data_IF_989541490285
#
_entry.id   IF_989541490285
#
_cell.length_a   1.000
_cell.length_b   1.000
_cell.length_c   1.000
_cell.angle_alpha   90.00
_cell.angle_beta   90.00
_cell.angle_gamma   90.00
#
_symmetry.space_group_name_H-M   'P 1'
#
loop_
_entity.id
_entity.type
_entity.pdbx_description
1 polymer ?
#
# COMPACT_ATOMS: atom_id res chain seq x y z
N UNK A 1 -7.83 -27.10 -13.86
CA UNK A 1 -7.07 -27.88 -12.65
C UNK A 1 -7.14 -29.51 -12.34
N UNK A 2 -6.67 -29.89 -12.29
CA UNK A 2 -6.77 -31.06 -11.64
C UNK A 2 -6.59 -31.50 -10.00
N UNK A 3 -7.52 -31.31 -9.11
CA UNK A 3 -7.48 -31.35 -7.67
C UNK A 3 -7.85 -32.50 -7.44
N UNK A 4 -6.66 -33.55 -6.96
CA UNK A 4 -6.83 -35.05 -6.67
C UNK A 4 -7.74 -36.02 -7.89
N UNK A 5 -9.28 -36.45 -7.86
CA UNK A 5 -9.62 -36.70 -8.65
C UNK A 5 -10.79 -36.51 -9.71
N UNK A 6 -10.49 -34.91 -8.92
CA UNK A 6 -11.68 -33.80 -10.01
C UNK A 6 -11.26 -33.07 -10.55
N UNK A 7 -11.64 -32.50 -11.56
CA UNK A 7 -11.33 -31.61 -12.50
C UNK A 7 -11.57 -30.27 -12.39
N UNK A 8 -11.23 -29.17 -11.63
CA UNK A 8 -11.94 -27.75 -11.39
C UNK A 8 -11.56 -27.09 -13.17
N UNK A 9 -12.73 -26.73 -13.29
CA UNK A 9 -13.48 -26.70 -14.74
C UNK A 9 -12.96 -24.82 -15.16
N UNK A 10 -12.07 -24.37 -14.19
CA UNK A 10 -11.83 -22.94 -14.25
C UNK A 10 -10.81 -22.64 -14.43
N UNK A 11 -9.64 -23.56 -13.91
CA UNK A 11 -8.49 -23.39 -14.30
C UNK A 11 -7.75 -22.22 -13.11
N UNK A 12 -8.23 -21.52 -12.36
CA UNK A 12 -7.92 -20.30 -12.44
C UNK A 12 -6.93 -20.43 -11.04
N UNK A 13 -6.21 -19.35 -10.56
CA UNK A 13 -5.01 -19.35 -9.68
C UNK A 13 -5.51 -18.26 -9.23
N UNK A 14 -5.67 -18.31 -7.39
CA UNK A 14 -5.94 -17.19 -6.60
C UNK A 14 -4.54 -16.95 -5.78
N UNK A 15 -4.09 -15.72 -5.80
CA UNK A 15 -2.95 -15.56 -5.30
C UNK A 15 -3.47 -14.41 -4.06
N UNK A 16 -2.57 -14.50 -2.88
CA UNK A 16 -2.86 -13.85 -1.86
C UNK A 16 -1.86 -12.97 -1.60
N UNK A 17 -1.53 -11.94 -2.35
CA UNK A 17 -0.67 -10.57 -1.89
C UNK A 17 -0.74 -9.48 -0.78
N UNK A 18 -0.14 -9.72 -0.24
CA UNK A 18 0.18 -8.27 0.89
C UNK A 18 -0.24 -6.99 -0.01
N UNK A 19 -1.26 -6.27 -0.09
CA UNK A 19 -0.96 -4.98 -0.46
C UNK A 19 -1.05 -3.68 0.54
N UNK A 20 -0.05 -2.86 0.20
CA UNK A 20 -0.26 -1.35 1.23
C UNK A 20 -1.03 -0.88 1.32
N UNK A 21 -1.60 -0.83 2.48
CA UNK A 21 -3.37 -0.28 3.27
C UNK A 21 -3.08 1.19 2.52
N UNK A 22 -2.07 2.02 2.39
CA UNK A 22 -1.86 3.43 2.02
C UNK A 22 -2.04 3.63 0.27
N UNK A 23 -1.84 2.87 -0.59
CA UNK A 23 -2.34 2.75 -2.15
C UNK A 23 -3.93 2.66 -1.98
N UNK A 24 -4.30 1.44 -1.05
CA UNK A 24 -6.38 1.91 -1.42
C UNK A 24 -6.75 2.76 -0.75
N UNK A 25 -6.12 3.98 0.14
CA UNK A 25 -6.56 5.06 0.78
C UNK A 25 -6.48 5.93 -0.53
N UNK A 26 -5.11 6.20 -0.63
CA UNK A 26 -4.80 7.28 -1.85
C UNK A 26 -5.97 7.89 -2.73
N UNK A 27 -6.99 6.66 -3.15
CA UNK A 27 -7.70 7.78 -4.35
C UNK A 27 -9.00 8.45 -3.35
N UNK A 28 -9.71 8.06 -2.08
CA UNK A 28 -10.64 8.39 -1.60
C UNK A 28 -9.73 10.11 -0.64
N UNK A 29 -8.34 9.92 -0.30
CA UNK A 29 -7.92 11.19 -0.14
C UNK A 29 -7.64 12.29 -1.66
N UNK A 30 -7.50 11.61 -2.51
CA UNK A 30 -7.07 12.34 -4.15
C UNK A 30 -8.49 13.16 -4.20
N UNK A 31 -9.92 11.96 -3.95
CA UNK A 31 -11.22 12.60 -3.84
C UNK A 31 -11.74 13.26 -3.10
N UNK A 32 -11.18 13.53 -1.73
CA UNK A 32 -12.17 13.98 -0.39
C UNK A 32 -11.20 14.70 0.37
N UNK A 33 -9.78 15.11 0.38
CA UNK A 33 -9.14 15.74 1.38
C UNK A 33 -7.40 16.65 0.22
N UNK A 34 -8.48 16.44 -0.74
CA UNK A 34 -7.40 17.59 -1.97
C UNK A 34 -7.19 19.08 -1.26
N UNK A 35 -7.80 19.64 -1.17
CA UNK A 35 -8.06 21.20 -0.98
C UNK A 35 -7.80 21.39 0.53
N UNK A 36 -8.49 20.31 1.30
CA UNK A 36 -9.40 21.06 2.77
C UNK A 36 -8.84 19.66 3.79
N UNK A 37 -8.50 20.09 4.93
CA UNK A 37 -8.21 19.41 6.28
C UNK A 37 -9.61 18.46 6.38
N UNK A 38 -9.78 17.47 6.14
CA UNK A 38 -10.65 16.33 6.87
C UNK A 38 -10.38 15.50 7.45
N UNK A 39 -11.08 14.74 8.29
CA UNK A 39 -10.81 13.77 9.25
C UNK A 39 -11.02 11.97 8.56
N UNK A 40 -10.36 11.56 8.93
CA UNK A 40 -10.11 10.45 8.13
C UNK A 40 -11.62 9.34 8.12
N UNK A 41 -12.68 9.71 8.64
CA UNK A 41 -14.09 8.83 9.01
C UNK A 41 -14.84 9.92 7.84
N UNK A 42 -14.79 11.34 7.33
CA UNK A 42 -15.27 11.45 5.69
C UNK A 42 -14.08 11.12 4.98
N UNK A 43 -13.44 11.14 4.76
CA UNK A 43 -12.68 10.32 3.54
C UNK A 43 -13.02 8.97 3.35
N UNK A 44 -13.04 8.17 3.85
CA UNK A 44 -13.40 7.07 3.76
C UNK A 44 -14.52 6.34 4.24
N UNK A 45 -15.69 6.82 3.64
CA UNK A 45 -17.18 6.96 2.90
C UNK A 45 -17.38 6.41 1.50
N UNK A 46 -17.52 4.94 1.73
CA UNK A 46 -17.96 4.58 0.49
C UNK A 46 -18.82 3.49 0.46
N UNK A 47 -20.15 3.98 -0.63
CA UNK A 47 -21.29 3.07 -0.22
C UNK A 47 -21.29 1.54 -1.06
N UNK A 48 -20.49 1.80 -2.29
CA UNK A 48 -20.31 0.53 -2.74
C UNK A 48 -19.18 -0.37 -2.36
N UNK A 49 -18.54 -0.06 -1.32
CA UNK A 49 -17.00 -0.61 -0.66
C UNK A 49 -17.22 -0.32 0.91
N UNK A 50 -17.64 -0.73 1.93
CA UNK A 50 -17.84 -0.65 2.86
C UNK A 50 -16.68 -0.58 3.91
N UNK A 51 -16.34 -2.21 3.54
CA UNK A 51 -15.29 -2.79 4.60
C UNK A 51 -14.06 -1.63 4.40
N UNK A 52 -13.70 -0.32 3.49
CA UNK A 52 -12.86 0.69 3.92
C UNK A 52 -12.64 1.52 5.16
N UNK A 53 -13.98 1.67 5.84
CA UNK A 53 -14.03 2.30 7.02
C UNK A 53 -13.35 1.30 8.15
N UNK A 54 -12.84 -0.15 7.68
CA UNK A 54 -11.67 -0.75 8.69
C UNK A 54 -10.72 -0.10 8.91
N UNK A 55 -9.93 0.48 7.51
CA UNK A 55 -8.97 1.17 7.74
C UNK A 55 -9.01 2.26 8.39
N UNK A 56 -9.38 3.03 8.66
CA UNK A 56 -10.02 3.89 9.94
C UNK A 56 -9.54 3.51 11.19
N UNK A 57 -9.78 2.51 11.68
CA UNK A 57 -9.65 1.50 12.64
C UNK A 57 -8.18 1.14 12.94
N UNK A 58 -7.20 1.21 11.65
CA UNK A 58 -5.85 0.72 11.76
C UNK A 58 -4.75 1.71 12.28
N UNK A 59 -3.88 1.47 13.45
CA UNK A 59 -2.69 2.76 13.70
C UNK A 59 -1.76 2.29 13.19
N UNK A 60 -1.54 1.44 12.00
CA UNK A 60 -1.03 1.17 11.52
C UNK A 60 -0.72 1.93 10.33
N UNK A 61 -2.00 2.01 9.75
CA UNK A 61 -2.41 2.95 8.38
C UNK A 61 -2.30 4.76 8.76
N UNK A 62 -3.12 5.15 10.03
CA UNK A 62 -2.95 6.18 10.70
C UNK A 62 -1.52 6.78 10.47
N UNK A 63 -0.80 5.81 11.49
CA UNK A 63 0.91 6.70 11.47
C UNK A 63 1.91 6.53 10.08
N UNK A 64 1.60 5.99 8.77
CA UNK A 64 2.00 5.92 7.85
C UNK A 64 1.15 7.02 7.03
N UNK A 65 -0.07 7.63 7.09
CA UNK A 65 -0.87 8.56 6.17
C UNK A 65 0.42 9.60 6.44
N UNK A 66 0.92 9.96 7.16
CA UNK A 66 1.47 11.20 7.17
C UNK A 66 3.12 11.11 6.32
N UNK A 67 3.58 10.01 5.35
CA UNK A 67 4.23 9.79 4.13
C UNK A 67 3.71 10.37 3.26
N UNK A 68 2.67 10.69 3.16
CA UNK A 68 1.52 10.97 1.91
C UNK A 68 0.66 12.24 2.05
N UNK A 69 0.61 12.47 3.32
CA UNK A 69 -0.34 13.74 3.55
C UNK A 69 0.14 14.39 4.61
N UNK A 70 0.05 15.93 4.73
CA UNK A 70 -0.02 16.75 6.20
C UNK A 70 -1.29 16.43 6.93
N UNK A 71 -0.95 16.14 8.19
CA UNK A 71 -1.34 15.50 9.70
C UNK A 71 -1.48 16.58 10.22
N UNK A 72 -2.95 17.08 11.01
CA UNK A 72 -2.64 17.86 12.18
C UNK A 72 -3.83 17.60 13.64
N UNK A 73 -3.31 17.82 14.22
CA UNK A 73 -4.85 17.65 15.14
C UNK A 73 -4.93 18.73 15.93
N UNK A 74 -6.58 18.75 15.68
CA UNK A 74 -7.41 19.81 16.14
C UNK A 74 -8.33 19.15 17.21
N UNK A 75 -8.14 19.51 18.59
CA UNK A 75 -9.44 19.27 19.66
C UNK A 75 -9.03 17.92 19.95
N UNK A 76 -8.53 17.09 19.32
CA UNK A 76 -7.87 15.53 19.91
C UNK A 76 -8.55 14.88 18.80
N UNK A 77 -8.80 15.68 17.41
CA UNK A 77 -9.47 14.71 16.02
C UNK A 77 -8.02 14.85 15.28
N UNK A 78 -7.68 13.94 14.40
CA UNK A 78 -6.85 13.90 13.47
C UNK A 78 -6.95 14.16 12.14
N UNK A 79 -7.14 15.27 11.40
CA UNK A 79 -7.45 15.62 10.40
C UNK A 79 -6.43 16.05 9.27
N UNK A 80 -6.53 15.28 7.96
CA UNK A 80 -5.76 14.82 6.67
C UNK A 80 -5.61 15.58 5.80
N UNK A 81 -4.86 16.20 4.91
CA UNK A 81 -4.88 16.78 3.84
C UNK A 81 -3.90 16.18 2.83
N UNK A 82 -4.12 15.54 1.54
CA UNK A 82 -3.32 15.33 0.30
C UNK A 82 -2.73 16.41 0.13
N UNK A 83 -1.10 15.48 -0.11
CA UNK A 83 -0.18 16.16 -0.90
C UNK A 83 0.59 15.30 -1.76
N UNK A 84 0.18 15.81 -3.07
CA UNK A 84 0.91 15.29 -4.34
C UNK A 84 2.53 14.89 -3.96
N UNK A 85 3.33 16.36 -3.34
CA UNK A 85 4.78 16.17 -3.24
C UNK A 85 5.08 14.83 -2.35
N UNK A 86 4.22 14.97 -1.07
CA UNK A 86 4.57 14.14 -0.47
C UNK A 86 4.37 12.41 -0.90
N UNK A 87 3.33 12.16 -1.54
CA UNK A 87 3.15 11.04 -2.09
C UNK A 87 3.89 10.51 -3.20
N UNK A 88 4.87 11.54 -4.08
CA UNK A 88 6.05 11.36 -5.16
C UNK A 88 7.22 10.58 -4.24
N UNK A 89 7.55 12.08 -2.96
CA UNK A 89 8.43 11.47 -2.30
C UNK A 89 8.60 10.02 -1.96
N UNK A 90 7.52 9.83 -1.34
CA UNK A 90 6.91 7.82 -0.90
C UNK A 90 7.32 7.14 -1.95
N UNK A 91 6.52 7.21 -3.08
CA UNK A 91 6.98 6.59 -4.99
C UNK A 91 8.20 6.02 -4.55
N UNK A 92 8.86 6.98 -4.65
CA UNK A 92 10.28 7.14 -5.21
C UNK A 92 11.19 6.69 -4.40
N UNK A 93 10.64 6.75 -3.00
CA UNK A 93 11.58 6.14 -1.81
C UNK A 93 11.16 4.51 -2.25
N UNK A 94 9.65 4.30 -2.19
CA UNK A 94 9.69 2.59 -2.45
C UNK A 94 10.28 2.16 -3.96
N UNK A 95 9.99 3.09 -4.58
CA UNK A 95 11.05 2.48 -6.14
C UNK A 95 12.69 1.95 -5.78
N UNK A 96 13.14 3.16 -5.47
CA UNK A 96 14.40 3.22 -5.03
C UNK A 96 14.97 1.58 -3.57
N UNK A 97 13.37 1.25 -2.55
CA UNK A 97 13.99 0.70 -1.74
C UNK A 97 13.81 -1.44 -2.65
N UNK A 98 12.90 -0.83 -4.16
CA UNK A 98 12.48 -2.10 -4.59
C UNK A 98 13.67 -2.78 -5.65
N UNK A 99 13.91 -1.91 -6.51
CA UNK A 99 15.66 -2.00 -7.16
C UNK A 99 16.75 -2.26 -6.05
N UNK A 100 17.01 -1.68 -4.90
CA UNK A 100 17.85 -2.34 -4.05
C UNK A 100 17.65 -4.08 -3.46
N UNK A 101 16.84 -4.24 -3.44
CA UNK A 101 16.18 -5.60 -3.21
C UNK A 101 15.57 -6.87 -3.94
N UNK A 102 15.52 -6.15 -5.21
CA UNK A 102 15.19 -7.27 -6.35
C UNK A 102 16.32 -7.18 -7.01
N UNK A 103 16.90 -6.54 -6.99
CA UNK A 103 18.53 -6.41 -8.39
C UNK A 103 18.38 -5.62 -9.44
N UNK A 104 19.28 -5.29 -10.41
CA UNK A 104 19.33 -4.16 -11.03
C UNK A 104 18.72 -5.01 -12.40
N UNK A 105 18.65 -6.14 -12.96
CA UNK A 105 17.24 -6.91 -13.85
C UNK A 105 15.93 -6.09 -13.60
N UNK A 106 16.11 -6.29 -12.41
CA UNK A 106 14.13 -5.88 -11.75
C UNK A 106 14.62 -4.53 -12.14
N UNK A 107 14.91 -3.82 -11.71
CA UNK A 107 15.29 -1.98 -11.90
C UNK A 107 14.75 -1.78 -13.67
N UNK A 108 15.28 -2.50 -14.35
CA UNK A 108 15.07 -2.31 -15.84
C UNK A 108 13.64 -2.17 -16.20
N UNK A 109 12.89 -3.70 -15.51
CA UNK A 109 11.46 -3.84 -16.01
C UNK A 109 10.59 -2.76 -15.40
N UNK A 110 10.79 -2.21 -14.26
CA UNK A 110 10.28 -1.26 -13.40
C UNK A 110 10.34 -0.27 -14.11
N UNK A 111 11.51 0.44 -14.67
CA UNK A 111 11.70 1.79 -15.37
C UNK A 111 10.76 1.81 -16.62
N UNK A 112 11.12 0.50 -17.60
CA UNK A 112 9.80 -0.41 -18.41
C UNK A 112 8.89 0.48 -18.57
N UNK A 113 8.46 -0.43 -17.83
CA UNK A 113 6.57 -0.06 -16.83
C UNK A 113 6.40 1.13 -16.41
N UNK A 114 7.25 2.41 -16.08
CA UNK A 114 7.05 3.57 -15.80
C UNK A 114 6.87 4.43 -17.13
N UNK A 115 7.95 4.17 -17.59
CA UNK A 115 7.80 4.42 -19.00
C UNK A 115 6.38 4.76 -20.29
N UNK A 116 5.80 3.56 -20.10
CA UNK A 116 4.93 3.04 -20.98
C UNK A 116 3.60 3.76 -20.00
N UNK A 117 3.67 4.21 -18.90
CA UNK A 117 2.70 4.04 -17.95
C UNK A 117 2.13 5.68 -17.25
N UNK A 118 4.15 6.42 -17.52
CA UNK A 118 3.97 8.06 -16.27
C UNK A 118 4.48 9.07 -17.63
N UNK A 119 3.95 10.42 -17.58
CA UNK A 119 4.34 11.50 -18.31
C UNK A 119 6.21 11.59 -17.92
N UNK A 120 6.62 12.00 -19.00
CA UNK A 120 8.22 12.42 -19.09
C UNK A 120 8.88 13.16 -17.95
N UNK A 121 7.97 14.30 -17.57
CA UNK A 121 8.27 15.31 -16.66
C UNK A 121 8.12 14.12 -15.46
N UNK A 122 8.17 13.10 -15.29
CA UNK A 122 7.75 11.91 -13.39
C UNK A 122 8.98 11.59 -13.75
N UNK A 123 9.42 10.99 -14.65
CA UNK A 123 10.73 10.49 -14.89
C UNK A 123 12.15 11.01 -14.61
N UNK A 124 11.60 12.25 -14.76
CA UNK A 124 12.57 13.48 -14.68
C UNK A 124 13.21 14.18 -13.07
N UNK A 125 11.94 13.34 -12.11
CA UNK A 125 12.29 13.54 -11.27
C UNK A 125 12.30 12.23 -10.23
N UNK A 126 12.34 11.72 -10.53
CA UNK A 126 12.73 10.12 -10.39
C UNK A 126 14.39 10.05 -10.37
N UNK A 127 14.92 10.65 -11.53
CA UNK A 127 16.37 10.49 -11.99
C UNK A 127 17.18 11.57 -10.96
N UNK A 128 16.53 12.73 -10.11
CA UNK A 128 17.34 13.41 -9.28
C UNK A 128 17.87 12.74 -8.33
N UNK A 129 19.32 12.10 -8.64
CA UNK A 129 20.19 11.95 -7.53
C UNK A 129 21.10 12.62 -6.94
N UNK A 130 19.60 12.59 -5.05
CA UNK A 130 20.03 13.39 -4.02
C UNK A 130 21.32 12.43 -3.18
N UNK A 131 22.32 12.65 -3.33
CA UNK A 131 23.47 11.89 -2.85
C UNK A 131 22.66 12.30 -1.01
N UNK A 132 22.18 11.33 -0.57
CA UNK A 132 21.56 11.17 1.03
C UNK A 132 22.65 10.12 1.73
N UNK A 133 23.13 10.47 2.29
CA UNK A 133 23.99 9.76 3.36
C UNK A 133 23.12 8.44 3.88
N UNK A 134 23.79 7.27 4.12
CA UNK A 134 22.65 6.23 4.58
C UNK A 134 22.73 6.23 6.13
N UNK A 135 21.15 6.95 6.27
CA UNK A 135 20.50 6.86 7.72
C UNK A 135 20.23 5.37 7.86
N UNK A 136 20.61 5.06 9.02
CA UNK A 136 20.67 3.75 9.38
C UNK A 136 19.28 3.34 9.90
N UNK A 137 19.38 2.04 8.50
CA UNK A 137 18.15 0.91 8.46
C UNK A 137 18.38 0.18 9.62
N UNK A 138 17.26 0.49 10.43
CA UNK A 138 16.52 -0.53 11.74
C UNK A 138 16.25 -1.60 10.79
N UNK A 139 17.02 -2.85 10.83
CA UNK A 139 16.18 -4.37 10.70
C UNK A 139 15.74 -4.61 11.20
N UNK A 140 14.68 -4.41 10.86
CA UNK A 140 13.08 -5.49 11.48
C UNK A 140 13.11 -6.63 10.44
N UNK A 141 13.52 -7.60 10.87
CA UNK A 141 13.27 -8.91 10.12
C UNK A 141 12.06 -9.52 9.78
N UNK A 142 11.76 -10.15 8.55
CA UNK A 142 10.19 -11.00 8.68
C UNK A 142 10.33 -11.11 9.77
N UNK A 143 9.37 -10.93 10.74
CA UNK A 143 8.40 -11.45 11.99
C UNK A 143 7.15 -12.50 11.26
N UNK A 144 6.69 -12.02 10.46
CA UNK A 144 5.27 -12.18 9.54
C UNK A 144 5.78 -13.55 9.02
N UNK A 145 6.90 -14.41 8.30
CA UNK A 145 7.11 -15.07 7.53
C UNK A 145 6.99 -16.48 8.18
N UNK A 146 6.89 -16.43 9.37
CA UNK A 146 7.17 -17.97 9.97
C UNK A 146 6.10 -17.73 11.05
N UNK A 147 5.00 -18.35 10.94
CA UNK A 147 3.95 -18.93 11.98
C UNK A 147 3.52 -20.20 11.00
N UNK A 148 3.90 -21.00 11.33
CA UNK A 148 3.69 -22.34 10.87
C UNK A 148 1.97 -22.62 10.38
N UNK A 149 1.43 -23.13 9.56
CA UNK A 149 0.15 -23.10 9.39
C UNK A 149 0.06 -24.61 9.87
N UNK A 150 -0.25 -24.40 11.24
CA UNK A 150 -0.70 -25.01 12.29
C UNK A 150 -2.62 -24.93 12.31
N UNK A 151 -3.56 -25.28 11.81
CA UNK A 151 -4.71 -25.27 11.56
C UNK A 151 -4.70 -26.29 12.57
N UNK A 152 -5.16 -24.83 13.61
CA UNK A 152 -6.49 -25.68 15.00
C UNK A 152 -8.11 -25.07 14.75
N UNK A 153 -8.69 -26.20 14.70
CA UNK A 153 -10.06 -26.49 15.04
C UNK A 153 -10.60 -24.79 15.26
N UNK A 154 -11.89 -24.53 13.74
CA UNK A 154 -12.68 -23.24 14.21
C UNK A 154 -13.43 -23.20 15.75
N UNK A 155 -12.40 -22.09 16.27
CA UNK A 155 -13.20 -21.08 17.32
C UNK A 155 -13.46 -19.35 16.73
N UNK A 156 -14.43 -19.18 16.72
CA UNK A 156 -14.87 -17.72 16.32
C UNK A 156 -14.09 -16.77 16.79
N UNK A 157 -13.44 -15.70 16.18
CA UNK A 157 -13.26 -14.60 16.57
C UNK A 157 -12.55 -13.88 15.54
N UNK A 158 -13.36 -12.73 14.56
CA UNK A 158 -12.52 -11.92 13.84
C UNK A 158 -11.87 -12.49 12.12
N UNK A 159 -12.19 -11.80 11.07
CA UNK A 159 -11.47 -12.94 9.84
C UNK A 159 -10.31 -11.46 9.54
N UNK A 160 -8.68 -12.02 9.68
CA UNK A 160 -8.13 -10.96 8.70
C UNK A 160 -8.73 -10.67 7.41
N UNK A 161 -8.55 -9.01 7.04
CA UNK A 161 -8.44 -8.38 6.04
C UNK A 161 -7.69 -9.35 5.03
N UNK A 162 -7.87 -9.61 3.67
CA UNK A 162 -7.10 -9.95 3.17
C UNK A 162 -8.22 -9.47 1.57
N UNK A 163 -7.40 -8.62 0.75
CA UNK A 163 -7.76 -8.21 -0.34
C UNK A 163 -7.22 -9.34 -1.14
N UNK A 164 -8.48 -9.94 -1.65
CA UNK A 164 -7.85 -10.96 -3.00
C UNK A 164 -8.00 -10.16 -4.50
N UNK A 165 -7.76 -9.56 -4.76
CA UNK A 165 -7.27 -9.16 -6.16
C UNK A 165 -7.65 -10.19 -7.56
N UNK A 166 -8.23 -10.04 -8.34
CA UNK A 166 -8.80 -11.11 -9.30
C UNK A 166 -8.16 -10.42 -10.29
N UNK A 167 -7.00 -11.37 -10.98
CA UNK A 167 -6.13 -11.13 -11.91
C UNK A 167 -6.80 -11.76 -13.23
#
# INVERSE_FOLDING_TARGET
>A
MLHGQNVAGNGSLAILVPVNPLLLILPYLKKYAKDDYMPLRSILLDDEFPAVKLLEKMDTVISRLKHICYCHEISGVKVFRYDEQLLLSYLTRKLKCLEKTAGPEFGEAIYAILEDNVSADILDLLEQKEDVPPSGFRKRACKFFNKEIAVPALKSEQPPVFFIIFL
#
